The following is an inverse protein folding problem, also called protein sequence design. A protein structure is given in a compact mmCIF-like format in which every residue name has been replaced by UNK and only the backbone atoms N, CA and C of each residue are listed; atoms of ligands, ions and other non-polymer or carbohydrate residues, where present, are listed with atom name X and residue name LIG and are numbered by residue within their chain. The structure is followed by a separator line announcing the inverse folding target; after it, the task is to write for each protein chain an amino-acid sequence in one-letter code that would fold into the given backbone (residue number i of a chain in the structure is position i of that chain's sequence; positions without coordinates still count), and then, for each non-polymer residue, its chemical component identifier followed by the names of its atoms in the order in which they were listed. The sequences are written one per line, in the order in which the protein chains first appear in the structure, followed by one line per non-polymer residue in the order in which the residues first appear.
data_IF_127866633731
#
_entry.id   IF_127866633731
#
_cell.length_a   1.000
_cell.length_b   1.000
_cell.length_c   1.000
_cell.angle_alpha   90.00
_cell.angle_beta   90.00
_cell.angle_gamma   90.00
#
_symmetry.space_group_name_H-M   'P 1'
#
loop_
_entity.id
_entity.type
_entity.pdbx_description
1 polymer ?
#
# COMPACT_ATOMS: atom_id res chain seq x y z
N UNK A 1 -19.19 16.54 -28.13
CA UNK A 1 -19.10 15.84 -26.62
C UNK A 1 -19.14 16.39 -25.44
N UNK A 2 -20.31 15.97 -24.62
CA UNK A 2 -20.11 16.72 -23.12
C UNK A 2 -19.76 16.01 -21.83
N UNK A 3 -18.13 15.64 -21.95
CA UNK A 3 -17.53 15.56 -20.69
C UNK A 3 -18.38 16.12 -19.30
N UNK A 4 -18.37 15.92 -18.32
CA UNK A 4 -18.43 16.03 -17.01
C UNK A 4 -17.12 17.17 -16.65
N UNK A 5 -16.89 18.28 -15.62
CA UNK A 5 -16.24 19.27 -15.42
C UNK A 5 -15.35 18.92 -14.88
N UNK A 6 -15.43 17.76 -13.95
CA UNK A 6 -14.60 17.73 -13.09
C UNK A 6 -13.66 16.30 -13.39
N UNK A 7 -13.90 15.77 -14.74
CA UNK A 7 -13.32 14.53 -15.38
C UNK A 7 -12.20 15.10 -16.76
N UNK A 8 -13.01 16.05 -17.18
CA UNK A 8 -11.84 16.62 -18.54
C UNK A 8 -10.52 17.35 -17.68
N UNK A 9 -10.19 17.42 -16.35
CA UNK A 9 -9.25 18.14 -15.76
C UNK A 9 -8.28 16.62 -15.34
N UNK A 10 -8.62 15.97 -15.11
CA UNK A 10 -8.07 14.67 -14.59
C UNK A 10 -7.00 14.24 -15.23
N UNK A 11 -5.53 13.61 -14.34
CA UNK A 11 -4.92 12.70 -15.33
C UNK A 11 -5.23 11.58 -15.09
N UNK A 12 -5.19 10.75 -16.02
CA UNK A 12 -5.36 8.73 -15.48
C UNK A 12 -3.97 8.77 -14.58
N UNK A 13 -4.49 7.66 -13.59
CA UNK A 13 -3.40 7.32 -12.71
C UNK A 13 -1.93 6.26 -13.46
N UNK A 14 -0.88 7.06 -12.71
CA UNK A 14 0.44 6.42 -13.59
C UNK A 14 0.44 4.92 -12.80
N UNK A 15 -0.02 4.06 -13.54
CA UNK A 15 0.12 2.52 -12.81
C UNK A 15 1.99 2.09 -12.85
N UNK A 16 2.60 1.12 -12.58
CA UNK A 16 3.85 0.39 -12.40
C UNK A 16 3.96 0.33 -13.66
N UNK A 17 5.01 -0.15 -14.31
CA UNK A 17 5.46 -0.40 -15.73
C UNK A 17 5.31 -1.78 -15.11
N UNK A 18 4.87 -2.77 -16.04
CA UNK A 18 4.61 -3.99 -16.73
C UNK A 18 5.44 -4.41 -17.71
N UNK A 19 6.83 -5.11 -17.55
CA UNK A 19 7.58 -5.64 -18.41
C UNK A 19 6.84 -6.98 -18.49
N UNK A 20 7.52 -7.30 -19.91
CA UNK A 20 7.10 -8.29 -20.55
C UNK A 20 8.22 -9.54 -20.88
N UNK A 21 9.38 -8.88 -20.82
CA UNK A 21 10.55 -9.58 -21.07
C UNK A 21 10.86 -10.92 -20.23
N UNK A 22 11.63 -11.80 -20.54
CA UNK A 22 12.14 -12.56 -20.03
C UNK A 22 13.23 -12.28 -19.49
N UNK A 23 13.60 -13.15 -18.18
CA UNK A 23 14.37 -13.23 -16.96
C UNK A 23 14.55 -11.84 -16.07
N UNK A 24 12.83 -10.80 -16.60
CA UNK A 24 12.76 -9.55 -15.44
C UNK A 24 12.76 -10.03 -13.87
N UNK A 25 13.58 -9.21 -13.31
CA UNK A 25 12.95 -8.95 -11.86
C UNK A 25 12.18 -8.06 -11.63
N UNK A 26 10.87 -7.65 -11.21
CA UNK A 26 9.89 -7.05 -11.38
C UNK A 26 9.85 -6.65 -9.62
N UNK A 27 10.06 -5.66 -8.99
CA UNK A 27 10.26 -5.28 -7.65
C UNK A 27 9.74 -3.68 -7.89
N UNK A 28 8.76 -3.57 -8.51
CA UNK A 28 8.32 -2.16 -8.42
C UNK A 28 7.31 -1.75 -8.09
N UNK A 29 5.82 -2.63 -7.75
CA UNK A 29 4.81 -2.42 -7.69
C UNK A 29 4.01 -3.51 -6.55
N UNK A 30 5.43 -4.09 -5.85
CA UNK A 30 5.16 -4.81 -4.27
C UNK A 30 4.27 -6.03 -4.28
N UNK A 31 4.57 -6.76 -5.55
CA UNK A 31 4.08 -7.98 -5.42
C UNK A 31 5.03 -8.63 -4.28
N UNK A 32 3.65 -9.84 -4.45
CA UNK A 32 4.55 -11.10 -3.40
C UNK A 32 5.55 -11.67 -4.07
N UNK A 33 7.03 -12.08 -3.59
CA UNK A 33 7.98 -12.87 -3.60
C UNK A 33 8.02 -14.38 -3.87
N UNK A 34 6.93 -15.04 -3.28
CA UNK A 34 6.55 -16.21 -3.42
C UNK A 34 5.15 -16.53 -3.84
N UNK A 35 4.92 -17.79 -4.10
CA UNK A 35 3.38 -17.92 -5.30
C UNK A 35 2.70 -18.00 -3.75
N UNK A 36 1.11 -18.14 -4.17
CA UNK A 36 -0.01 -18.32 -3.32
C UNK A 36 0.35 -19.48 -3.02
N UNK A 37 -0.59 -19.80 -1.83
CA UNK A 37 -0.69 -21.38 -1.02
C UNK A 37 -0.78 -22.22 -2.05
N UNK A 38 -0.95 -23.38 -1.52
CA UNK A 38 -1.29 -24.32 -2.01
C UNK A 38 -2.61 -24.97 -2.29
N UNK A 39 -3.38 -24.18 -1.16
CA UNK A 39 -4.88 -24.49 -1.15
C UNK A 39 -5.57 -23.46 -2.21
N UNK A 40 -4.94 -22.68 -2.42
CA UNK A 40 -5.49 -21.75 -3.21
C UNK A 40 -5.33 -22.40 -4.93
N UNK A 41 -4.23 -23.32 -5.17
CA UNK A 41 -4.18 -24.03 -6.33
C UNK A 41 -5.25 -25.23 -6.03
N UNK A 42 -5.19 -25.75 -5.12
CA UNK A 42 -6.43 -26.78 -5.03
C UNK A 42 -7.78 -26.38 -5.34
N UNK A 43 -8.29 -25.02 -4.88
CA UNK A 43 -9.09 -24.32 -4.82
C UNK A 43 -9.84 -24.11 -5.95
N UNK A 44 -8.99 -23.47 -7.14
CA UNK A 44 -9.07 -23.71 -8.46
C UNK A 44 -9.04 -24.42 -9.40
N UNK A 45 -8.07 -25.20 -9.18
CA UNK A 45 -8.44 -26.98 -9.45
C UNK A 45 -9.82 -27.81 -9.83
N UNK A 46 -11.00 -27.45 -7.92
CA UNK A 46 -11.81 -27.94 -7.95
C UNK A 46 -12.78 -27.38 -8.43
N UNK A 47 -12.29 -25.51 -8.56
CA UNK A 47 -13.66 -25.26 -8.81
C UNK A 47 -14.47 -25.54 -10.10
N UNK A 48 -16.12 -25.40 -9.94
CA UNK A 48 -17.19 -26.37 -11.12
C UNK A 48 -17.40 -24.98 -12.06
N UNK A 49 -16.48 -24.86 -12.79
CA UNK A 49 -17.10 -23.78 -14.23
C UNK A 49 -18.72 -23.51 -14.70
N UNK A 50 -19.29 -24.64 -14.01
CA UNK A 50 -21.01 -24.40 -14.69
C UNK A 50 -21.15 -23.00 -13.47
N UNK A 51 -20.66 -22.98 -12.57
CA UNK A 51 -21.33 -21.96 -11.56
C UNK A 51 -20.98 -20.54 -12.03
N UNK A 52 -20.25 -20.52 -13.14
CA UNK A 52 -19.74 -18.93 -13.82
C UNK A 52 -20.95 -18.59 -14.47
N UNK A 53 -21.91 -19.25 -14.84
CA UNK A 53 -22.78 -18.74 -15.82
C UNK A 53 -24.54 -18.27 -14.25
N UNK A 54 -24.05 -18.17 -13.20
CA UNK A 54 -24.84 -17.79 -12.51
C UNK A 54 -24.27 -16.41 -11.43
N UNK A 55 -24.93 -15.51 -10.69
CA UNK A 55 -24.48 -14.47 -10.11
C UNK A 55 -23.53 -14.96 -9.30
N UNK A 56 -22.51 -14.61 -8.03
CA UNK A 56 -22.09 -14.94 -7.34
C UNK A 56 -22.78 -14.63 -5.98
N UNK A 57 -21.72 -15.26 -4.97
CA UNK A 57 -22.93 -14.61 -3.35
C UNK A 57 -22.30 -12.88 -3.29
N UNK A 58 -23.79 -12.09 -3.49
CA UNK A 58 -23.85 -10.72 -3.49
C UNK A 58 -22.81 -10.34 -2.19
N UNK A 59 -22.56 -10.79 -1.19
CA UNK A 59 -22.66 -10.38 0.35
C UNK A 59 -21.09 -10.69 0.30
N UNK A 60 -20.39 -11.75 -0.50
CA UNK A 60 -19.35 -12.56 -0.31
C UNK A 60 -19.09 -13.40 1.74
N UNK A 61 -20.63 -14.03 1.95
CA UNK A 61 -20.43 -14.39 3.41
C UNK A 61 -19.69 -15.60 3.76
N UNK A 62 -19.32 -16.25 2.89
CA UNK A 62 -18.70 -16.89 3.82
C UNK A 62 -17.21 -16.48 3.87
N UNK A 63 -16.63 -15.89 2.90
CA UNK A 63 -15.25 -15.08 3.60
C UNK A 63 -15.51 -13.97 4.59
N UNK A 64 -16.58 -13.31 4.39
CA UNK A 64 -16.92 -12.51 5.50
C UNK A 64 -17.05 -13.27 6.80
N UNK A 65 -17.95 -14.21 6.87
CA UNK A 65 -17.35 -15.10 8.13
C UNK A 65 -16.22 -15.46 8.67
N UNK A 66 -15.13 -15.66 7.64
CA UNK A 66 -14.31 -16.34 7.79
C UNK A 66 -13.20 -15.10 8.54
N UNK A 67 -13.43 -13.94 7.77
CA UNK A 67 -12.57 -13.03 8.62
C UNK A 67 -13.06 -12.11 10.11
N UNK A 68 -14.39 -11.94 9.84
CA UNK A 68 -14.95 -12.39 11.35
C UNK A 68 -14.44 -13.36 12.34
N UNK A 69 -14.56 -14.22 12.22
CA UNK A 69 -13.98 -15.44 12.99
C UNK A 69 -12.21 -15.42 13.56
N UNK A 70 -11.32 -15.12 12.49
CA UNK A 70 -10.12 -14.92 12.64
C UNK A 70 -9.84 -13.33 13.51
N UNK A 71 -10.25 -12.15 13.07
CA UNK A 71 -10.28 -10.74 14.02
C UNK A 71 -11.67 -10.98 15.14
N UNK A 72 -12.23 -11.99 15.54
CA UNK A 72 -12.87 -11.82 16.64
C UNK A 72 -13.92 -10.97 16.65
N UNK A 73 -14.77 -10.96 15.58
CA UNK A 73 -15.77 -9.68 15.28
C UNK A 73 -17.09 -10.46 14.67
N UNK A 74 -17.94 -9.62 14.26
CA UNK A 74 -19.06 -10.04 13.28
C UNK A 74 -19.14 -10.08 12.24
N UNK A 75 -19.91 -10.84 11.32
CA UNK A 75 -19.68 -11.03 9.81
C UNK A 75 -20.25 -9.27 9.21
N UNK A 76 -21.39 -8.93 10.16
CA UNK A 76 -21.83 -7.40 9.69
C UNK A 76 -21.04 -6.62 10.20
N UNK A 77 -19.90 -6.69 10.36
CA UNK A 77 -18.58 -5.39 10.92
C UNK A 77 -17.21 -5.77 9.72
N UNK A 78 -17.54 -6.56 8.58
CA UNK A 78 -17.03 -7.11 7.54
C UNK A 78 -17.79 -6.72 5.69
N UNK A 79 -16.89 -6.22 5.52
CA UNK A 79 -16.96 -5.38 3.76
C UNK A 79 -15.83 -6.64 3.48
N UNK A 80 -16.10 -6.89 2.06
CA UNK A 80 -14.88 -7.33 1.29
C UNK A 80 -15.41 -6.56 -0.25
N UNK A 81 -14.42 -6.08 -1.12
CA UNK A 81 -14.82 -5.47 -2.25
C UNK A 81 -13.22 -6.19 -3.16
N UNK A 82 -13.86 -5.10 -4.56
CA UNK A 82 -12.81 -5.83 -5.81
C UNK A 82 -11.71 -4.95 -5.57
N UNK A 83 -10.71 -5.35 -4.77
CA UNK A 83 -9.20 -5.13 -4.04
C UNK A 83 -9.91 -3.76 -3.43
N UNK A 84 -8.57 -3.14 -2.88
CA UNK A 84 -9.17 -2.30 -1.55
C UNK A 84 -8.95 -0.79 -2.70
N UNK A 85 -8.48 -0.94 -3.99
CA UNK A 85 -9.03 0.31 -4.52
C UNK A 85 -10.37 0.50 -4.50
N UNK A 86 -11.70 -0.36 -4.98
CA UNK A 86 -12.60 -0.12 -5.15
C UNK A 86 -13.56 0.24 -3.38
N UNK A 87 -13.05 -0.54 -2.37
CA UNK A 87 -13.30 -0.16 -0.78
C UNK A 87 -12.77 1.37 -0.77
N UNK A 88 -11.75 1.78 -1.27
CA UNK A 88 -11.53 3.74 -0.89
C UNK A 88 -12.38 4.43 -1.40
N UNK A 89 -13.09 3.61 -2.82
CA UNK A 89 -13.85 4.57 -3.31
C UNK A 89 -14.91 4.58 -3.00
N UNK A 90 -15.48 3.66 -2.86
CA UNK A 90 -17.30 3.62 -2.25
C UNK A 90 -16.73 4.74 -0.60
N UNK A 91 -15.60 4.42 -0.12
CA UNK A 91 -15.34 5.42 1.29
C UNK A 91 -15.56 6.88 0.91
N UNK A 92 -14.70 7.26 -0.45
CA UNK A 92 -14.75 8.73 -0.88
C UNK A 92 -16.40 8.94 -1.06
N UNK A 93 -17.14 7.90 -1.51
CA UNK A 93 -18.56 8.35 -1.76
C UNK A 93 -19.48 8.42 -0.72
N UNK A 94 -19.12 7.50 0.07
CA UNK A 94 -20.05 7.17 1.11
C UNK A 94 -19.77 7.89 2.57
N UNK A 95 -18.39 8.94 2.88
CA UNK A 95 -18.11 9.25 4.17
C UNK A 95 -17.90 10.88 3.58
N UNK A 96 -17.74 11.52 2.16
CA UNK A 96 -17.50 12.96 1.97
C UNK A 96 -18.50 13.30 1.25
N UNK A 97 -18.43 14.58 2.36
CA UNK A 97 -20.05 15.52 1.33
C UNK A 97 -18.94 16.83 0.38
N UNK A 98 -19.86 17.35 -0.85
CA UNK A 98 -18.89 17.97 -1.72
C UNK A 98 -18.06 19.30 -1.42
N UNK A 99 -18.64 19.72 -0.13
CA UNK A 99 -17.66 20.84 0.60
C UNK A 99 -16.80 20.60 1.53
N UNK A 100 -16.50 18.98 1.72
CA UNK A 100 -15.46 18.70 2.34
C UNK A 100 -14.34 18.42 2.04
N UNK A 101 -13.44 17.54 2.87
CA UNK A 101 -11.94 17.02 2.10
C UNK A 101 -11.80 15.87 2.77
N UNK A 102 -10.53 14.93 1.71
CA UNK A 102 -9.77 13.65 2.09
C UNK A 102 -8.71 14.17 2.66
N UNK A 103 -8.75 13.72 3.45
CA UNK A 103 -7.15 14.05 4.72
C UNK A 103 -6.20 12.55 4.22
N UNK A 104 -4.99 12.79 4.07
CA UNK A 104 -3.82 11.35 4.27
C UNK A 104 -2.40 11.94 4.14
N UNK A 105 -1.70 11.18 4.58
CA UNK A 105 0.00 11.38 5.03
C UNK A 105 0.74 11.87 3.28
N UNK A 106 1.97 12.62 3.60
CA UNK A 106 2.13 12.87 2.44
C UNK A 106 4.05 12.84 2.93
N UNK A 107 4.91 12.03 1.91
CA UNK A 107 4.11 11.50 0.86
C UNK A 107 3.45 10.09 1.05
N UNK A 108 2.20 9.69 0.48
CA UNK A 108 1.70 8.22 0.72
C UNK A 108 1.26 7.99 -0.59
N UNK A 109 0.24 6.83 -0.47
CA UNK A 109 -0.34 6.44 -1.54
C UNK A 109 -1.17 7.28 -2.80
N UNK A 110 -0.22 7.19 -3.88
CA UNK A 110 -1.06 8.17 -4.43
C UNK A 110 -2.25 8.44 -5.20
N UNK A 111 -3.01 7.19 -4.78
CA UNK A 111 -4.57 7.08 -5.29
C UNK A 111 -5.81 8.11 -4.29
N UNK A 112 -4.90 8.05 -3.28
CA UNK A 112 -5.82 9.00 -2.48
C UNK A 112 -6.01 10.74 -2.55
N UNK A 113 -4.92 11.19 -3.30
CA UNK A 113 -5.55 12.40 -3.79
C UNK A 113 -6.33 12.36 -5.49
N UNK A 114 -5.69 11.25 -6.01
CA UNK A 114 -6.48 11.06 -7.02
C UNK A 114 -8.06 10.73 -7.08
N UNK A 115 -8.26 9.99 -5.78
CA UNK A 115 -9.89 9.97 -5.17
C UNK A 115 -10.48 11.26 -5.07
N UNK A 116 -9.70 12.32 -4.09
CA UNK A 116 -10.43 13.26 -4.05
C UNK A 116 -10.43 14.37 -5.37
N UNK A 117 -9.86 14.09 -5.99
CA UNK A 117 -9.97 14.94 -7.69
C UNK A 117 -11.16 14.19 -8.21
N UNK A 118 -11.14 12.85 -8.12
CA UNK A 118 -12.36 12.11 -8.96
C UNK A 118 -13.80 12.52 -8.32
N UNK A 119 -13.65 12.62 -6.80
CA UNK A 119 -14.88 12.74 -6.00
C UNK A 119 -14.95 14.75 -5.95
N UNK A 120 -14.03 15.71 -6.74
CA UNK A 120 -14.39 16.76 -6.93
C UNK A 120 -14.12 17.56 -5.83
N UNK A 121 -13.30 16.79 -4.75
CA UNK A 121 -13.16 17.83 -3.26
C UNK A 121 -11.67 18.21 -2.82
N UNK A 122 -11.85 18.77 -1.74
CA UNK A 122 -10.03 19.20 -1.43
C UNK A 122 -9.38 17.70 -1.20
N UNK A 123 -8.18 17.86 -1.21
CA UNK A 123 -7.17 17.11 -0.35
C UNK A 123 -6.38 17.54 0.24
N UNK A 124 -5.81 17.37 1.94
CA UNK A 124 -5.33 17.82 2.62
C UNK A 124 -4.69 16.88 3.03
N UNK A 125 -3.17 17.30 3.13
CA UNK A 125 -1.86 16.76 4.05
C UNK A 125 -1.59 16.67 5.47
N UNK A 126 -2.01 15.72 6.20
CA UNK A 126 -2.10 14.76 7.34
C UNK A 126 -0.78 15.24 8.38
N UNK A 127 0.25 15.33 7.45
CA UNK A 127 1.34 15.40 7.98
C UNK A 127 2.52 14.11 7.09
N UNK A 128 3.91 14.34 7.78
CA UNK A 128 5.00 13.36 7.09
C UNK A 128 4.91 12.15 8.02
N UNK A 129 4.99 11.00 7.31
CA UNK A 129 4.65 9.67 7.59
C UNK A 129 6.34 9.57 8.26
N UNK A 130 6.96 9.71 8.09
CA UNK A 130 8.08 9.87 8.90
C UNK A 130 8.72 10.55 10.56
N UNK A 131 7.81 11.43 10.41
CA UNK A 131 7.48 12.23 11.70
C UNK A 131 6.54 12.10 12.73
N UNK A 132 7.01 12.36 13.38
CA UNK A 132 6.29 11.81 15.15
C UNK A 132 4.63 12.45 14.05
N UNK A 133 3.62 11.55 14.64
CA UNK A 133 1.88 11.86 14.01
C UNK A 133 1.48 12.90 14.95
N UNK A 134 1.13 13.86 14.60
CA UNK A 134 0.72 15.23 14.50
C UNK A 134 -0.09 15.93 13.79
N UNK A 135 -0.79 15.24 13.03
CA UNK A 135 -1.95 16.06 12.53
C UNK A 135 -2.21 17.65 12.24
N UNK A 136 -2.21 18.33 11.82
CA UNK A 136 -2.41 19.80 11.63
C UNK A 136 -3.94 19.52 12.26
N UNK A 137 -4.17 21.31 11.98
CA UNK A 137 -5.57 21.32 12.17
C UNK A 137 -6.01 20.80 10.31
N UNK A 138 -7.16 19.61 10.71
CA UNK A 138 -7.62 19.20 9.81
C UNK A 138 -9.27 19.53 9.07
N UNK A 139 -9.65 20.86 9.66
CA UNK A 139 -10.48 22.00 9.15
C UNK A 139 -11.37 21.03 8.60
N UNK A 140 -12.14 21.18 7.39
CA UNK A 140 -13.46 20.39 7.19
C UNK A 140 -12.99 18.68 6.63
N UNK A 141 -11.88 18.47 6.79
CA UNK A 141 -11.54 17.15 6.06
C UNK A 141 -12.90 15.85 7.19
N UNK A 142 -13.44 15.15 6.47
CA UNK A 142 -14.47 14.13 7.29
C UNK A 142 -13.71 12.86 7.14
N UNK A 143 -12.73 12.63 5.67
CA UNK A 143 -12.74 10.81 5.97
C UNK A 143 -10.98 11.09 5.50
N UNK A 144 -10.16 10.42 6.94
CA UNK A 144 -8.70 10.80 6.92
C UNK A 144 -8.08 8.96 6.30
N UNK A 145 -7.64 8.80 5.54
CA UNK A 145 -6.60 7.79 4.72
C UNK A 145 -5.12 7.76 5.47
N UNK A 146 -5.30 6.98 5.80
CA UNK A 146 -3.52 6.47 6.72
C UNK A 146 -3.64 5.24 6.50
N UNK A 147 -2.10 4.88 5.37
CA UNK A 147 -1.60 3.78 5.16
C UNK A 147 -0.53 3.69 6.12
N UNK A 148 -0.81 2.20 6.51
CA UNK A 148 -0.25 2.10 8.12
C UNK A 148 0.34 0.19 7.83
N UNK A 149 1.53 0.10 7.05
CA UNK A 149 2.50 0.43 6.89
C UNK A 149 3.17 1.54 5.80
N UNK A 150 3.11 2.82 5.87
CA UNK A 150 3.16 4.04 5.05
C UNK A 150 3.57 3.61 3.10
N UNK A 151 2.97 3.51 2.72
CA UNK A 151 3.57 3.87 0.93
C UNK A 151 3.73 5.02 0.30
N UNK A 152 5.26 5.51 0.43
CA UNK A 152 6.14 4.91 -0.42
C UNK A 152 7.10 4.43 1.05
N UNK A 153 7.37 5.12 2.21
CA UNK A 153 7.95 4.85 2.86
C UNK A 153 8.84 3.67 3.63
N UNK A 154 7.18 2.60 3.69
CA UNK A 154 7.33 1.46 4.71
C UNK A 154 7.95 2.30 6.10
N UNK A 155 7.64 2.78 6.46
CA UNK A 155 7.30 3.57 7.88
C UNK A 155 5.99 2.81 8.79
N UNK A 156 6.35 2.51 10.23
CA UNK A 156 5.11 2.41 10.88
C UNK A 156 4.80 3.42 11.84
N UNK A 157 3.62 4.07 11.60
CA UNK A 157 2.99 4.77 13.11
C UNK A 157 2.47 4.38 13.74
N UNK A 158 2.76 3.87 14.97
CA UNK A 158 2.52 3.00 16.55
C UNK A 158 0.67 3.16 16.52
N UNK A 159 0.09 2.11 16.75
CA UNK A 159 -1.24 2.21 16.38
C UNK A 159 -2.00 2.90 18.00
N UNK A 160 -1.11 3.42 19.05
CA UNK A 160 -1.79 4.38 19.99
C UNK A 160 -1.82 5.81 19.46
N UNK A 161 -1.02 5.96 18.71
CA UNK A 161 -0.67 7.37 17.94
C UNK A 161 -2.03 7.43 17.19
N UNK A 162 -2.60 6.52 16.27
CA UNK A 162 -3.47 6.35 15.49
C UNK A 162 -4.83 6.68 16.18
N UNK A 163 -5.15 5.85 17.66
CA UNK A 163 -6.13 5.56 18.41
C UNK A 163 -6.19 7.28 18.92
N UNK A 164 -5.13 7.76 19.30
CA UNK A 164 -4.98 8.92 19.99
C UNK A 164 -5.99 9.93 18.67
N UNK A 165 -5.53 9.73 17.26
CA UNK A 165 -6.09 10.78 16.27
C UNK A 165 -7.82 10.66 16.24
N UNK A 166 -7.58 9.29 16.09
CA UNK A 166 -9.45 9.26 16.09
C UNK A 166 -10.21 9.56 16.87
N UNK A 167 -9.58 9.41 18.00
CA UNK A 167 -10.30 10.06 19.26
C UNK A 167 -10.93 11.36 19.17
N UNK A 168 -10.32 12.27 18.96
CA UNK A 168 -10.08 13.64 18.19
C UNK A 168 -10.86 14.06 16.98
N UNK A 169 -10.46 12.98 15.99
CA UNK A 169 -10.89 13.36 14.96
C UNK A 169 -12.80 13.26 14.61
N UNK A 170 -13.55 14.08 14.53
CA UNK A 170 -14.80 14.23 14.27
C UNK A 170 -15.20 13.36 12.85
N UNK A 171 -14.22 13.13 11.65
CA UNK A 171 -15.07 11.77 10.61
C UNK A 171 -14.56 10.52 11.00
N UNK A 172 -14.28 10.11 9.38
CA UNK A 172 -14.09 8.40 9.44
C UNK A 172 -12.46 8.15 9.13
N UNK A 173 -11.66 7.18 9.92
CA UNK A 173 -10.30 7.08 10.28
C UNK A 173 -10.30 5.93 9.61
N UNK A 174 -9.45 5.42 8.15
CA UNK A 174 -9.49 4.73 7.34
C UNK A 174 -8.20 4.07 7.86
N UNK A 175 -7.52 2.95 7.98
CA UNK A 175 -6.24 3.00 8.38
C UNK A 175 -6.27 1.54 7.20
N UNK A 176 -5.20 1.94 6.15
CA UNK A 176 -4.84 1.26 5.12
C UNK A 176 -4.05 0.47 5.34
N UNK A 177 -3.89 -1.18 5.90
CA UNK A 177 -3.30 -2.28 6.23
C UNK A 177 -2.83 -2.93 5.33
N UNK A 178 -2.72 -2.10 3.93
CA UNK A 178 -1.93 -2.96 2.61
C UNK A 178 -0.88 -4.14 3.05
N UNK A 179 -0.19 -3.70 3.62
CA UNK A 179 1.57 -4.11 4.12
C UNK A 179 1.83 -4.86 5.61
N UNK A 180 0.15 -4.85 6.25
CA UNK A 180 0.67 -5.05 7.84
C UNK A 180 1.09 -6.55 8.12
N UNK A 181 0.63 -7.20 7.43
CA UNK A 181 1.64 -9.26 7.87
C UNK A 181 2.96 -8.88 7.83
N UNK A 182 3.69 -7.86 7.26
CA UNK A 182 4.76 -7.46 7.38
C UNK A 182 5.50 -6.42 8.25
N UNK A 183 4.22 -6.25 9.20
CA UNK A 183 4.45 -5.24 10.04
C UNK A 183 4.89 -6.18 11.85
N UNK A 184 5.47 -5.14 12.36
CA UNK A 184 5.46 -5.00 14.02
C UNK A 184 4.56 -5.19 14.32
N UNK A 185 3.74 -4.42 14.33
CA UNK A 185 2.11 -4.18 15.12
C UNK A 185 0.89 -3.74 13.72
N UNK A 186 -0.25 -3.75 14.14
CA UNK A 186 -1.76 -3.87 13.42
C UNK A 186 -2.65 -2.88 14.16
N UNK A 187 -3.54 -2.47 13.71
CA UNK A 187 -4.42 -1.82 14.44
C UNK A 187 -5.97 -2.24 14.14
N UNK A 188 -6.11 -3.48 13.91
CA UNK A 188 -7.50 -4.09 14.13
C UNK A 188 -7.97 -4.11 15.21
N UNK A 189 -7.34 -4.24 16.25
CA UNK A 189 -8.03 -4.05 17.28
C UNK A 189 -9.14 -2.79 17.76
N UNK A 190 -8.68 -1.45 17.16
CA UNK A 190 -9.37 -0.11 16.77
C UNK A 190 -10.54 -0.43 16.27
N UNK A 191 -10.71 -1.28 14.95
CA UNK A 191 -11.73 -1.41 14.19
C UNK A 191 -12.60 -2.05 15.14
N UNK A 192 -12.44 -2.77 15.91
CA UNK A 192 -13.49 -3.65 16.53
C UNK A 192 -13.43 -3.45 17.85
N UNK A 193 -12.54 -2.49 18.69
CA UNK A 193 -13.31 -2.43 19.79
C UNK A 193 -14.77 -1.22 19.89
N UNK A 194 -15.50 -1.59 20.84
CA UNK A 194 -17.26 -0.94 20.49
C UNK A 194 -16.38 0.39 21.02
N UNK A 195 -15.49 0.98 21.56
CA UNK A 195 -15.50 2.56 21.77
C UNK A 195 -15.68 3.71 20.79
N UNK A 196 -14.53 2.56 19.63
CA UNK A 196 -14.03 3.41 18.47
C UNK A 196 -15.45 3.49 17.18
N UNK A 197 -15.92 4.30 17.41
CA UNK A 197 -16.89 4.11 16.13
C UNK A 197 -16.70 5.22 14.90
N UNK A 198 -15.53 5.29 14.55
CA UNK A 198 -15.39 5.89 13.68
C UNK A 198 -13.85 5.13 13.08
N UNK A 199 -13.48 4.41 13.02
CA UNK A 199 -12.03 3.99 12.62
C UNK A 199 -12.47 2.48 11.92
N UNK A 200 -12.28 2.71 10.67
CA UNK A 200 -12.24 1.31 9.76
C UNK A 200 -10.68 0.83 9.33
N UNK A 201 -10.06 -0.26 9.56
CA UNK A 201 -8.99 -0.91 9.26
C UNK A 201 -9.34 -1.84 8.10
N UNK A 202 -8.65 -1.45 6.71
CA UNK A 202 -8.33 -2.20 5.54
C UNK A 202 -7.43 -2.80 5.00
N UNK A 203 -7.58 -4.20 4.47
CA UNK A 203 -6.55 -5.23 4.17
C UNK A 203 -7.01 -5.71 2.78
N UNK A 204 -5.62 -6.36 2.22
CA UNK A 204 -5.41 -6.63 0.83
C UNK A 204 -5.08 -7.95 1.07
N UNK A 205 -5.72 -8.83 -0.64
CA UNK A 205 -5.32 -10.00 -0.67
C UNK A 205 -4.22 -10.42 -1.49
N UNK A 206 -4.45 -8.92 -2.34
CA UNK A 206 -2.67 -8.38 -3.30
C UNK A 206 -1.36 -8.51 -2.40
N UNK A 207 -1.00 -8.48 -1.28
CA UNK A 207 0.42 -8.44 -1.35
C UNK A 207 1.03 -9.36 -0.69
N UNK A 208 0.91 -9.73 1.28
CA UNK A 208 0.84 -11.31 1.71
C UNK A 208 0.44 -12.87 1.00
N UNK A 209 -1.02 -12.18 0.72
CA UNK A 209 -1.60 -13.56 0.29
C UNK A 209 -1.27 -14.17 -0.96
N UNK A 210 -0.04 -13.25 -1.99
CA UNK A 210 0.02 -13.22 -3.59
C UNK A 210 -1.06 -13.36 -4.50
N UNK A 211 -2.21 -12.82 -4.44
CA UNK A 211 -3.02 -12.64 -4.98
C UNK A 211 -3.62 -11.09 -5.42
N UNK A 212 -2.67 -10.77 -5.93
CA UNK A 212 -2.65 -9.17 -6.41
C UNK A 212 -3.86 -9.53 -7.93
N UNK A 213 -3.93 -10.44 -8.74
CA UNK A 213 -4.56 -10.59 -9.94
C UNK A 213 -5.88 -11.15 -9.87
N UNK A 214 -6.22 -11.27 -8.40
CA UNK A 214 -7.41 -11.92 -8.11
C UNK A 214 -8.40 -10.95 -7.74
N UNK A 215 -7.78 -9.17 -7.87
CA UNK A 215 -8.60 -8.22 -7.10
C UNK A 215 -9.94 -8.20 -5.53
N UNK A 216 -8.58 -8.63 -5.07
CA UNK A 216 -9.91 -8.82 -3.29
C UNK A 216 -9.18 -8.09 -2.34
N UNK A 217 -10.21 -7.08 -1.76
CA UNK A 217 -9.55 -6.55 -0.23
C UNK A 217 -11.03 -6.81 0.13
N UNK A 218 -10.66 -6.81 1.87
CA UNK A 218 -11.92 -6.41 3.05
C UNK A 218 -11.05 -5.37 3.66
N UNK A 219 -12.22 -4.73 4.27
CA UNK A 219 -12.30 -3.87 5.36
C UNK A 219 -13.01 -4.08 6.70
N UNK A 220 -12.71 -4.13 7.84
CA UNK A 220 -13.22 -4.11 9.17
C UNK A 220 -13.60 -2.70 9.81
N UNK A 221 -14.82 -2.69 10.42
CA UNK A 221 -15.51 -1.46 11.27
C UNK A 221 -16.71 -1.14 11.78
N UNK A 222 -16.99 -0.48 12.46
CA UNK A 222 -18.30 -0.50 13.14
C UNK A 222 -19.18 -0.49 12.01
N UNK A 223 -20.16 -1.39 12.01
CA UNK A 223 -21.50 -2.44 11.74
C UNK A 223 -22.49 -0.62 10.75
N UNK A 224 -22.49 0.02 11.25
CA UNK A 224 -22.72 1.49 10.63
C UNK A 224 -22.40 2.45 9.09
N UNK A 225 -20.51 2.18 9.68
CA UNK A 225 -19.97 2.21 8.75
C UNK A 225 -19.82 1.38 7.32
N UNK A 226 -20.02 0.20 7.76
CA UNK A 226 -19.93 -0.95 6.65
C UNK A 226 -21.39 -1.10 6.22
N UNK A 227 -22.25 -0.67 6.94
CA UNK A 227 -23.91 -0.72 6.50
C UNK A 227 -23.96 0.29 5.35
N UNK A 228 -23.40 1.80 5.29
CA UNK A 228 -23.36 2.58 4.42
C UNK A 228 -22.66 1.70 2.75
N UNK A 229 -21.31 1.10 3.23
CA UNK A 229 -20.74 0.81 1.87
C UNK A 229 -21.47 -0.18 0.89
N UNK A 230 -22.46 -1.47 2.29
CA UNK A 230 -23.42 -2.23 1.29
C UNK A 230 -24.03 -1.24 0.60
N UNK A 231 -24.49 0.01 0.75
CA UNK A 231 -26.01 0.72 0.15
C UNK A 231 -25.60 1.03 -1.12
N UNK A 232 -24.25 1.43 -1.67
CA UNK A 232 -23.62 2.02 -2.62
C UNK A 232 -22.59 0.78 -3.75
N UNK A 233 -22.53 0.00 -3.22
CA UNK A 233 -21.85 -0.89 -3.67
C UNK A 233 -22.47 -1.76 -5.14
N UNK A 234 -21.72 -2.17 -5.92
CA UNK A 234 -22.34 -2.73 -6.81
C UNK A 234 -23.12 -4.14 -6.74
N UNK A 235 -24.54 -4.75 -6.91
CA UNK A 235 -24.73 -5.64 -6.41
C UNK A 235 -24.03 -6.98 -6.59
N UNK A 236 -22.86 -7.15 -7.15
CA UNK A 236 -21.86 -8.17 -7.42
C UNK A 236 -20.36 -8.40 -7.06
N UNK A 237 -20.16 -7.30 -6.63
CA UNK A 237 -19.03 -6.33 -6.78
C UNK A 237 -17.61 -7.44 -6.88
N UNK A 238 -18.00 -8.64 -6.09
CA UNK A 238 -16.72 -9.67 -5.94
C UNK A 238 -17.08 -10.70 -6.87
N UNK A 239 -16.30 -11.61 -7.78
CA UNK A 239 -16.48 -12.61 -8.39
C UNK A 239 -16.63 -14.11 -7.94
N UNK A 240 -17.38 -15.20 -8.30
CA UNK A 240 -17.49 -16.28 -7.67
C UNK A 240 -15.72 -16.79 -7.16
N UNK A 241 -14.71 -17.08 -8.28
CA UNK A 241 -13.25 -17.48 -8.47
C UNK A 241 -13.11 -16.57 -7.46
N UNK A 242 -13.11 -15.43 -7.54
CA UNK A 242 -12.12 -14.10 -6.08
C UNK A 242 -12.72 -14.86 -4.98
N UNK A 243 -13.98 -14.74 -4.69
CA UNK A 243 -14.65 -15.21 -3.51
C UNK A 243 -13.96 -16.84 -2.92
N UNK A 244 -13.81 -17.45 -3.84
CA UNK A 244 -13.55 -18.96 -3.60
C UNK A 244 -12.24 -18.99 -2.83
N UNK A 245 -11.25 -18.62 -4.01
CA UNK A 245 -9.44 -18.53 -4.12
C UNK A 245 -9.37 -17.43 -2.85
N UNK A 246 -9.79 -16.52 -2.42
CA UNK A 246 -9.50 -15.51 -1.53
C UNK A 246 -9.75 -16.48 -0.05
N UNK A 247 -10.79 -17.06 0.12
CA UNK A 247 -11.21 -17.75 1.20
C UNK A 247 -10.51 -18.70 1.44
N UNK A 248 -9.86 -19.59 0.36
CA UNK A 248 -8.63 -20.66 0.68
C UNK A 248 -7.60 -20.04 1.30
N UNK A 249 -7.34 -18.87 0.71
CA UNK A 249 -6.12 -18.36 1.10
C UNK A 249 -6.18 -17.83 2.46
N UNK A 250 -6.89 -17.43 3.44
CA UNK A 250 -7.48 -16.49 4.62
C UNK A 250 -7.37 -17.84 5.44
N UNK A 251 -8.35 -18.96 4.68
CA UNK A 251 -7.76 -20.39 6.06
C UNK A 251 -6.52 -20.91 6.09
N UNK A 252 -5.47 -20.33 4.83
CA UNK A 252 -3.78 -21.09 5.42
C UNK A 252 -3.56 -20.33 6.00
N UNK A 253 -3.86 -19.67 7.19
CA UNK A 253 -2.51 -19.05 8.03
C UNK A 253 -0.90 -19.70 8.08
N UNK A 254 -1.25 -20.78 8.20
CA UNK A 254 0.26 -21.38 8.04
C UNK A 254 1.49 -20.97 7.01
N UNK A 255 0.77 -21.32 5.88
CA UNK A 255 1.59 -20.79 4.50
C UNK A 255 1.60 -19.16 4.84
N UNK A 256 1.06 -18.39 4.85
CA UNK A 256 1.10 -17.24 4.87
C UNK A 256 2.51 -16.81 5.87
N UNK A 257 2.15 -16.97 7.53
CA UNK A 257 3.03 -17.04 8.10
C UNK A 257 4.78 -17.46 7.30
N UNK A 258 4.18 -18.17 7.53
CA UNK A 258 5.32 -18.53 6.69
C UNK A 258 6.30 -18.36 5.27
N UNK A 259 5.34 -17.75 4.83
CA UNK A 259 5.74 -16.43 3.62
C UNK A 259 6.55 -15.43 4.11
N UNK A 260 5.69 -15.10 4.71
CA UNK A 260 5.62 -13.60 5.28
C UNK A 260 7.13 -13.57 6.12
N UNK A 261 7.69 -14.72 7.00
CA UNK A 261 8.87 -14.95 7.57
C UNK A 261 10.09 -14.36 6.55
N UNK A 262 10.15 -15.31 5.63
CA UNK A 262 10.79 -15.49 4.79
C UNK A 262 11.68 -14.00 4.01
N UNK A 263 9.77 -13.52 3.61
CA UNK A 263 10.26 -11.63 3.37
C UNK A 263 10.84 -10.93 4.31
N UNK A 264 10.32 -11.12 5.28
CA UNK A 264 11.06 -10.53 6.57
C UNK A 264 12.64 -10.62 6.64
N UNK A 265 12.82 -11.95 7.05
CA UNK A 265 14.45 -12.12 6.54
C UNK A 265 15.36 -11.73 5.67
N UNK A 266 14.77 -11.64 4.34
CA UNK A 266 15.38 -11.37 3.15
C UNK A 266 15.67 -9.72 3.19
N UNK A 267 14.36 -9.05 3.81
CA UNK A 267 14.00 -7.90 4.20
C UNK A 267 15.57 -7.16 4.68
N UNK A 268 15.37 -7.95 6.00
CA UNK A 268 16.50 -7.47 7.21
C UNK A 268 17.67 -8.25 6.48
N UNK A 269 17.99 -8.71 6.12
CA UNK A 269 19.44 -9.17 5.50
C UNK A 269 19.82 -7.96 4.20
N UNK A 270 18.88 -7.22 3.43
CA UNK A 270 19.05 -6.56 2.55
C UNK A 270 19.25 -5.06 3.05
N UNK A 271 18.66 -4.80 3.90
CA UNK A 271 18.49 -3.81 4.73
C UNK A 271 20.29 -3.52 5.71
N UNK A 272 20.52 -3.97 6.02
CA UNK A 272 21.72 -4.43 6.36
C UNK A 272 23.08 -4.60 5.66
N UNK A 273 23.18 -5.06 4.64
CA UNK A 273 23.92 -5.45 2.98
C UNK A 273 23.97 -3.79 2.32
N UNK A 274 22.74 -3.25 2.44
CA UNK A 274 22.53 -1.53 1.78
C UNK A 274 23.10 -0.49 3.00
N UNK A 275 23.14 -0.58 4.11
CA UNK A 275 23.30 0.16 5.38
C UNK A 275 24.92 -0.11 4.84
N UNK A 276 25.08 -1.27 5.13
CA UNK A 276 26.96 -1.21 5.09
C UNK A 276 27.56 -0.02 3.75
N UNK A 277 27.22 -0.39 3.02
CA UNK A 277 27.50 0.36 1.59
C UNK A 277 27.14 1.90 1.88
N UNK A 278 26.43 2.29 2.67
CA UNK A 278 26.39 3.70 2.95
C UNK A 278 25.23 3.82 3.00
N UNK A 279 24.44 3.22 2.16
CA UNK A 279 22.59 3.64 1.96
C UNK A 279 21.87 3.86 3.12
N UNK A 280 21.37 5.30 3.15
CA UNK A 280 19.73 5.47 4.28
C UNK A 280 18.60 4.69 3.83
N UNK A 281 18.67 3.86 5.05
CA UNK A 281 17.39 3.55 4.51
C UNK A 281 16.27 3.24 5.80
N UNK A 282 15.20 4.00 5.69
CA UNK A 282 13.99 4.03 6.08
C UNK A 282 13.57 2.81 6.74
N UNK A 283 13.52 2.55 8.43
CA UNK A 283 13.27 1.37 8.95
C UNK A 283 11.89 0.95 8.39
N UNK A 284 12.09 0.06 7.47
CA UNK A 284 10.84 -0.79 6.59
C UNK A 284 10.01 -1.97 7.76
N UNK A 285 8.59 -1.81 7.55
CA UNK A 285 8.15 -2.71 7.91
C UNK A 285 6.43 -2.84 7.17
N UNK A 286 7.48 -3.09 5.84
CA UNK A 286 6.37 -3.40 4.33
C UNK A 286 7.14 -4.65 3.75
N UNK A 287 6.77 -4.99 2.80
CA UNK A 287 7.03 -5.63 1.89
C UNK A 287 8.27 -4.84 0.74
N UNK A 288 8.95 -3.84 1.04
CA UNK A 288 9.48 -3.21 0.36
C UNK A 288 10.35 -2.37 1.41
N UNK A 289 11.59 -1.55 0.38
CA UNK A 289 12.22 -0.57 1.70
C UNK A 289 12.32 0.53 0.23
N UNK A 290 12.26 1.99 1.10
CA UNK A 290 12.46 3.00 0.76
C UNK A 290 13.91 4.05 1.16
N UNK A 291 15.43 3.83 0.08
CA UNK A 291 16.37 3.89 0.45
C UNK A 291 16.87 4.64 -0.51
N UNK A 292 17.66 5.75 -0.07
CA UNK A 292 18.74 6.27 -0.46
C UNK A 292 20.21 6.19 -0.64
N UNK A 293 20.27 6.27 -1.80
CA UNK A 293 21.94 5.73 -2.32
C UNK A 293 22.60 6.97 -1.90
N UNK A 294 24.11 6.73 -1.19
CA UNK A 294 25.55 7.26 -1.13
C UNK A 294 25.24 8.19 -1.84
N UNK A 295 26.13 9.63 -1.86
CA UNK A 295 26.79 10.20 -2.98
C UNK A 295 28.27 9.86 -3.12
N UNK A 296 28.09 9.64 -4.38
CA UNK A 296 30.07 9.19 -4.47
C UNK A 296 30.58 10.44 -4.30
N UNK A 297 31.60 10.46 -3.67
CA UNK A 297 32.36 11.61 -3.76
C UNK A 297 33.58 11.68 -4.84
N UNK A 298 32.53 12.51 -5.75
CA UNK A 298 33.11 12.73 -7.19
C UNK A 298 33.00 14.09 -7.58
N UNK A 299 33.54 15.53 -7.14
CA UNK A 299 34.25 16.52 -7.92
C UNK A 299 33.16 17.65 -6.77
N UNK A 300 33.81 18.09 -6.25
CA UNK A 300 33.50 19.08 -5.06
C UNK A 300 34.00 20.02 -5.85
N UNK A 301 32.49 20.93 -6.22
CA UNK A 301 32.88 22.40 -6.47
C UNK A 301 32.71 23.15 -5.78
N UNK A 302 33.87 23.79 -5.79
CA UNK A 302 34.50 24.52 -4.65
C UNK A 302 33.64 26.02 -5.05
N UNK A 303 33.06 26.64 -4.25
CA UNK A 303 32.24 27.59 -4.55
C UNK A 303 31.07 28.15 -4.32
N UNK A 304 30.36 27.23 -3.69
CA UNK A 304 28.69 27.40 -3.33
C UNK A 304 28.67 28.07 -1.59
N UNK A 305 27.54 28.75 -1.35
CA UNK A 305 27.70 29.79 0.03
C UNK A 305 27.20 28.69 0.86
N UNK A 306 26.65 29.39 2.15
CA UNK A 306 26.37 28.35 2.81
C UNK A 306 24.80 27.81 3.07
N UNK A 307 24.09 28.79 2.40
CA UNK A 307 22.35 28.48 1.99
C UNK A 307 22.24 27.44 0.88
N UNK A 308 23.37 27.68 -0.22
CA UNK A 308 23.32 26.70 -1.36
C UNK A 308 23.73 25.33 -1.10
N UNK A 309 24.50 24.69 -0.05
CA UNK A 309 24.49 23.93 0.15
C UNK A 309 24.06 22.55 0.69
N UNK A 310 22.53 23.12 0.95
CA UNK A 310 21.75 22.00 0.92
C UNK A 310 20.65 21.62 0.10
N UNK A 311 20.70 22.54 -0.71
CA UNK A 311 19.62 22.63 -1.76
C UNK A 311 20.65 21.44 -2.93
N UNK A 312 21.67 21.83 -3.08
CA UNK A 312 22.89 21.09 -4.25
C UNK A 312 23.58 19.99 -3.59
N UNK A 313 23.49 19.90 -2.61
CA UNK A 313 23.53 17.94 -1.55
C UNK A 313 22.27 17.22 -1.89
N UNK A 314 20.68 17.97 -2.08
CA UNK A 314 19.89 17.08 -2.18
C UNK A 314 19.87 16.75 -3.50
N UNK A 315 19.94 17.45 -4.43
CA UNK A 315 19.54 17.98 -5.74
C UNK A 315 20.49 16.31 -6.71
N UNK A 316 21.72 16.63 -6.19
CA UNK A 316 22.93 15.10 -6.58
C UNK A 316 22.37 13.89 -6.12
N UNK A 317 21.98 13.96 -4.79
CA UNK A 317 21.87 12.76 -4.31
C UNK A 317 20.22 12.06 -4.98
N UNK A 318 19.59 12.83 -5.76
CA UNK A 318 18.26 12.72 -6.44
C UNK A 318 18.50 12.01 -7.80
N UNK A 319 19.59 12.78 -8.38
CA UNK A 319 20.29 12.35 -9.52
C UNK A 319 20.91 10.58 -9.62
N UNK A 320 21.50 11.03 -8.54
CA UNK A 320 21.75 9.19 -8.43
C UNK A 320 20.85 8.15 -7.99
N UNK A 321 19.99 8.88 -7.14
CA UNK A 321 18.87 7.61 -7.25
C UNK A 321 18.13 7.60 -8.59
N UNK A 322 18.43 8.66 -9.56
CA UNK A 322 17.17 8.28 -10.57
C UNK A 322 18.31 7.43 -11.66
N UNK A 323 19.81 7.54 -11.64
CA UNK A 323 20.64 6.78 -11.99
C UNK A 323 20.51 5.04 -12.17
N UNK A 324 20.58 5.43 -10.51
CA UNK A 324 20.42 3.84 -10.06
C UNK A 324 18.79 2.81 -10.72
N UNK A 325 17.64 4.12 -10.53
CA UNK A 325 16.33 3.73 -11.08
C UNK A 325 16.54 3.08 -12.45
N UNK A 326 17.59 3.94 -13.09
CA UNK A 326 17.58 3.63 -14.71
C UNK A 326 18.67 2.64 -15.38
N UNK A 327 19.66 2.54 -14.38
CA UNK A 327 20.66 1.43 -14.57
C UNK A 327 20.00 -0.08 -14.52
N UNK A 328 19.85 0.07 -13.20
CA UNK A 328 18.71 -1.54 -12.50
C UNK A 328 17.66 -1.86 -13.88
N UNK A 329 17.10 -0.52 -14.67
CA UNK A 329 15.32 -1.11 -15.37
C UNK A 329 16.57 -1.29 -16.75
N UNK A 330 17.96 -0.90 -17.18
CA UNK A 330 18.50 -0.99 -18.28
C UNK A 330 18.94 -2.48 -18.44
N UNK A 331 18.87 -3.14 -17.02
CA UNK A 331 19.87 -4.42 -16.80
C UNK A 331 18.41 -5.65 -16.26
N UNK A 332 17.05 -5.33 -17.01
CA UNK A 332 15.53 -5.66 -16.78
C UNK A 332 15.80 -6.07 -15.09
N UNK A 333 15.96 -4.98 -14.06
CA UNK A 333 15.35 -5.08 -12.79
C UNK A 333 14.86 -3.60 -12.73
N UNK A 334 13.31 -3.78 -12.31
CA UNK A 334 12.50 -3.10 -12.04
C UNK A 334 12.64 -3.18 -10.93
N UNK A 335 12.63 -1.17 -10.15
CA UNK A 335 12.32 -0.82 -9.21
C UNK A 335 11.60 0.30 -9.02
N UNK A 336 10.97 0.65 -8.41
CA UNK A 336 10.40 2.29 -8.13
C UNK A 336 10.89 3.56 -7.91
N UNK A 337 10.71 4.54 -8.36
CA UNK A 337 11.32 5.82 -8.16
C UNK A 337 9.92 7.11 -7.84
N UNK A 338 10.35 7.84 -7.30
CA UNK A 338 9.34 8.97 -7.46
C UNK A 338 9.81 10.27 -7.34
N UNK A 339 9.52 10.89 -8.70
CA UNK A 339 9.74 12.70 -8.81
C UNK A 339 9.31 13.19 -7.93
N UNK A 340 10.04 14.01 -7.30
CA UNK A 340 9.02 14.89 -5.89
C UNK A 340 10.69 15.29 -4.89
N UNK A 341 9.51 16.58 -4.03
CA UNK A 341 11.12 17.16 -3.31
C UNK A 341 10.82 16.53 -2.42
N UNK A 342 9.72 15.68 -1.53
CA UNK A 342 9.63 14.57 -0.64
C UNK A 342 9.97 12.81 -0.92
N UNK A 343 10.29 13.08 -1.72
CA UNK A 343 10.49 11.12 -2.57
C UNK A 343 11.82 11.30 -3.52
N UNK A 344 12.14 12.21 -4.21
CA UNK A 344 13.00 11.85 -5.50
C UNK A 344 14.57 12.02 -5.22
N UNK A 345 15.01 11.96 -3.63
CA UNK A 345 16.44 11.59 -3.26
C UNK A 345 16.26 10.18 -2.40
N UNK A 346 15.31 9.26 -3.00
CA UNK A 346 14.95 7.66 -2.66
C UNK A 346 14.27 6.92 -4.25
N UNK A 347 15.04 5.25 -3.71
CA UNK A 347 14.08 4.51 -4.49
C UNK A 347 13.92 3.10 -3.76
N UNK A 348 12.49 3.07 -4.31
CA UNK A 348 11.37 1.83 -3.41
C UNK A 348 11.85 0.64 -4.24
N UNK A 349 12.42 -0.34 -3.70
CA UNK A 349 12.50 -1.79 -3.68
C UNK A 349 11.62 -2.94 -3.32
N UNK A 350 10.99 -3.05 -3.76
CA UNK A 350 9.69 -4.39 -3.04
C UNK A 350 11.10 -5.29 -2.91
N UNK A 351 10.95 -6.17 -1.80
CA UNK A 351 11.47 -7.37 -1.82
C UNK A 351 10.93 -8.78 -2.01
N UNK A 352 11.95 -9.18 -3.25
CA UNK A 352 12.04 -10.54 -4.04
C UNK A 352 12.46 -11.59 -3.14
N UNK A 353 12.81 -13.12 -3.87
CA UNK A 353 13.74 -13.90 -3.25
C UNK A 353 14.83 -13.55 -2.98
N UNK A 354 15.63 -14.46 -2.01
CA UNK A 354 17.01 -13.90 -1.35
C UNK A 354 17.54 -13.92 -2.85
N UNK A 355 17.56 -15.06 -4.03
CA UNK A 355 18.50 -14.98 -5.23
C UNK A 355 18.43 -13.41 -6.05
N UNK A 356 17.43 -13.67 -6.02
CA UNK A 356 16.67 -12.32 -6.88
C UNK A 356 17.55 -10.60 -6.33
N UNK A 357 17.58 -10.61 -4.66
CA UNK A 357 17.85 -10.04 -3.75
C UNK A 357 19.39 -9.22 -3.91
N UNK A 358 20.40 -10.86 -3.75
CA UNK A 358 21.51 -10.85 -4.20
C UNK A 358 21.74 -10.15 -5.37
N UNK A 359 21.52 -10.22 -6.81
CA UNK A 359 21.80 -9.77 -8.07
C UNK A 359 21.67 -8.52 -8.08
N UNK A 360 19.82 -8.14 -7.41
CA UNK A 360 20.05 -6.23 -7.00
C UNK A 360 21.20 -6.16 -6.38
N UNK A 361 21.74 -6.51 -5.33
CA UNK A 361 22.43 -5.84 -4.42
C UNK A 361 24.14 -5.77 -5.26
N UNK A 362 24.65 -7.24 -6.34
CA UNK A 362 25.59 -7.39 -7.55
C UNK A 362 25.28 -5.73 -8.09
N UNK A 363 24.41 -5.47 -8.71
CA UNK A 363 24.13 -4.53 -10.10
C UNK A 363 24.20 -3.21 -9.07
N UNK A 364 23.73 -3.24 -8.43
CA UNK A 364 23.74 -2.01 -7.47
C UNK A 364 25.53 -1.54 -7.20
N UNK A 365 26.41 -2.42 -7.02
CA UNK A 365 27.67 -2.69 -6.39
C UNK A 365 28.24 -1.94 -7.57
N UNK A 366 27.69 -2.73 -8.83
CA UNK A 366 28.39 -2.25 -10.44
C UNK A 366 28.12 -0.71 -11.08
N UNK A 367 26.65 -0.35 -10.46
CA UNK A 367 26.30 0.98 -10.89
C UNK A 367 27.21 2.13 -10.32
N UNK A 368 27.55 1.79 -8.82
CA UNK A 368 27.53 2.91 -7.77
C UNK A 368 29.28 3.22 -7.88
N UNK A 369 29.92 2.10 -8.72
CA UNK A 369 31.73 2.50 -8.69
C UNK A 369 31.74 3.39 -10.06
#
# INVERSE_FOLDING_TARGET
MRIARKVRNLSPYVYGEQPKARGVIKLNTNEAAYPASPKVRAALLRFNPELLRRYPNATSADLRKEIARQNRTKAENVFVGNGSDEILSLMTDAFVEDDEAIGSLDPSYSLYKTLADIRGVRWVSLGDPCAKFRPAKTGKVSLALITNPNNPTGTLIPPREIAAFAKRFRGVVVVDEAYVEYASADCMKLATAPRNRNVIVMRTFSKAYSLAGLRVGYCVGPKDLIDALFKIKDSYNVDAIAQTLALAAFKDQKTLRSTVRKVIATRTWFVAELEKRGWDVLKPEANFIFARPPVVAGKREEGRGKGEKGKGKREEVAEVAEKVFTKLRERNIFIRYFKGPKTGDRVRISIGTDAQMKRVLREIDDILV
#
